data_IF_067089105051
#
_entry.id   IF_067089105051
#
_cell.length_a   1.000
_cell.length_b   1.000
_cell.length_c   1.000
_cell.angle_alpha   90.00
_cell.angle_beta   90.00
_cell.angle_gamma   90.00
#
_symmetry.space_group_name_H-M   'P 1'
#
loop_
_entity.id
_entity.type
_entity.pdbx_description
1 polymer ?
#
# COMPACT_ATOMS: atom_id res chain seq x y z
N UNK A 1 -17.44 5.27 -20.13
CA UNK A 1 -16.16 5.98 -19.55
C UNK A 1 -16.50 6.88 -18.47
N UNK A 2 -17.80 8.30 -18.98
CA UNK A 2 -18.56 9.10 -17.61
C UNK A 2 -19.18 8.62 -16.63
N UNK A 3 -19.78 7.43 -16.86
CA UNK A 3 -20.41 6.75 -15.50
C UNK A 3 -19.25 6.50 -14.32
N UNK A 4 -18.09 5.31 -15.11
CA UNK A 4 -16.72 5.00 -14.22
C UNK A 4 -16.06 6.28 -13.64
N UNK A 5 -15.82 7.39 -14.30
CA UNK A 5 -15.31 8.37 -13.79
C UNK A 5 -16.17 9.49 -12.58
N UNK A 6 -17.89 9.23 -12.82
CA UNK A 6 -18.22 9.50 -11.84
C UNK A 6 -18.16 8.73 -10.02
N UNK A 7 -18.21 7.40 -10.69
CA UNK A 7 -17.83 6.65 -9.40
C UNK A 7 -16.92 6.68 -8.52
N UNK A 8 -15.77 6.73 -9.63
CA UNK A 8 -14.40 6.79 -9.06
C UNK A 8 -14.28 8.38 -7.97
N UNK A 9 -14.63 9.53 -8.73
CA UNK A 9 -14.64 10.56 -7.91
C UNK A 9 -15.73 10.93 -6.95
N UNK A 10 -16.87 10.24 -6.50
CA UNK A 10 -17.85 10.03 -5.60
C UNK A 10 -17.06 8.75 -4.44
N UNK A 11 -16.54 8.14 -4.75
CA UNK A 11 -15.54 6.73 -4.39
C UNK A 11 -14.26 7.48 -3.47
N UNK A 12 -13.62 8.70 -4.18
CA UNK A 12 -12.33 9.20 -3.78
C UNK A 12 -13.04 10.43 -2.95
N UNK A 13 -14.28 11.47 -2.96
CA UNK A 13 -14.60 12.29 -1.69
C UNK A 13 -14.81 11.66 -0.74
N UNK A 14 -15.43 10.65 -0.78
CA UNK A 14 -15.91 9.66 0.25
C UNK A 14 -14.74 8.97 1.53
N UNK A 15 -13.46 8.79 0.28
CA UNK A 15 -12.15 8.56 1.57
C UNK A 15 -11.87 9.06 1.82
N UNK A 16 -11.60 10.40 0.90
CA UNK A 16 -11.72 11.58 1.80
C UNK A 16 -11.99 12.14 3.43
N UNK A 17 -13.17 12.31 3.27
CA UNK A 17 -14.56 12.85 4.02
C UNK A 17 -14.07 11.91 5.36
N UNK A 18 -14.02 10.08 5.00
CA UNK A 18 -13.49 9.49 6.46
C UNK A 18 -12.08 9.77 7.24
N UNK A 19 -11.55 10.10 6.03
CA UNK A 19 -10.14 10.38 6.51
C UNK A 19 -10.03 11.86 7.49
N UNK A 20 -10.76 13.13 7.12
CA UNK A 20 -10.83 14.66 7.43
C UNK A 20 -11.82 14.37 8.47
N UNK A 21 -13.29 13.71 8.81
CA UNK A 21 -13.61 12.84 9.79
C UNK A 21 -13.27 12.28 10.68
N UNK A 22 -12.53 11.39 10.61
CA UNK A 22 -11.09 10.89 11.32
C UNK A 22 -10.16 11.80 11.99
N UNK A 23 -9.64 12.76 11.68
CA UNK A 23 -8.48 13.89 11.66
C UNK A 23 -9.50 14.97 12.73
N UNK A 24 -10.99 15.07 12.32
CA UNK A 24 -11.16 16.44 13.24
C UNK A 24 -11.86 15.71 14.54
N UNK A 25 -12.01 14.44 14.48
CA UNK A 25 -12.76 13.46 16.19
C UNK A 25 -11.32 13.68 16.80
N UNK A 26 -10.29 13.16 16.06
CA UNK A 26 -8.99 13.43 17.05
C UNK A 26 -8.53 14.29 17.51
N UNK A 27 -8.90 15.66 16.41
CA UNK A 27 -8.52 16.54 17.41
C UNK A 27 -9.53 17.23 18.55
N UNK A 28 -10.81 17.32 18.12
CA UNK A 28 -11.75 17.16 19.19
C UNK A 28 -11.75 16.80 20.67
N UNK A 29 -11.46 15.24 21.19
CA UNK A 29 -11.04 14.36 21.49
C UNK A 29 -9.95 13.65 21.81
N UNK A 30 -9.16 14.28 23.19
CA UNK A 30 -7.95 13.18 23.37
C UNK A 30 -8.11 11.61 23.88
N UNK A 31 -9.31 10.98 22.75
CA UNK A 31 -9.41 10.09 23.03
C UNK A 31 -8.43 9.17 22.56
N UNK A 32 -7.30 9.35 21.20
CA UNK A 32 -6.30 8.70 21.17
C UNK A 32 -5.09 9.47 20.39
N UNK A 33 -4.52 9.36 21.95
CA UNK A 33 -3.11 9.78 21.59
C UNK A 33 -2.00 8.49 21.69
N UNK A 34 -1.44 8.88 20.25
CA UNK A 34 -0.59 7.78 19.95
C UNK A 34 -0.94 7.50 18.53
N UNK A 35 -2.12 7.79 17.76
CA UNK A 35 -2.79 7.23 16.44
C UNK A 35 -2.03 8.41 15.59
N UNK A 36 -1.57 9.71 15.91
CA UNK A 36 -0.98 10.93 14.80
C UNK A 36 -0.53 10.12 13.71
N UNK A 37 0.62 9.28 13.88
CA UNK A 37 1.39 9.02 13.07
C UNK A 37 0.92 7.91 12.22
N UNK A 38 0.12 7.08 12.60
CA UNK A 38 -0.95 6.32 11.22
C UNK A 38 -1.83 6.70 10.86
N UNK A 39 -2.22 8.22 11.36
CA UNK A 39 -3.18 9.13 10.86
C UNK A 39 -2.60 10.08 9.44
N UNK A 40 -1.10 10.20 9.60
CA UNK A 40 0.12 10.86 8.99
C UNK A 40 0.55 9.49 7.87
N UNK A 41 0.80 8.69 8.59
CA UNK A 41 0.97 7.38 7.34
C UNK A 41 -0.37 7.21 6.26
N UNK A 42 -1.72 7.46 6.51
CA UNK A 42 -2.51 7.31 5.65
C UNK A 42 -2.98 8.51 5.37
N UNK A 43 -2.76 9.46 5.33
CA UNK A 43 -3.10 10.63 4.59
C UNK A 43 -1.45 10.78 3.54
N UNK A 44 -0.47 10.20 3.90
CA UNK A 44 0.93 10.39 3.17
C UNK A 44 0.30 8.82 1.80
N UNK A 45 -0.12 7.98 2.07
CA UNK A 45 -0.32 6.88 1.63
C UNK A 45 -1.60 6.98 0.18
N UNK A 46 -2.67 7.89 0.91
CA UNK A 46 -3.97 8.21 -0.05
C UNK A 46 -3.16 9.04 -1.12
N UNK A 47 -2.46 10.13 -0.53
CA UNK A 47 -1.59 11.41 -1.74
C UNK A 47 -0.94 10.47 -2.91
N UNK A 48 -0.14 9.90 -2.38
CA UNK A 48 0.83 8.85 -3.20
C UNK A 48 -0.10 8.13 -4.32
N UNK A 49 -1.86 7.63 -4.04
CA UNK A 49 -2.48 6.81 -4.62
C UNK A 49 -3.07 7.58 -5.84
N UNK A 50 -3.44 8.83 -4.95
CA UNK A 50 -4.09 10.23 -5.86
C UNK A 50 -3.14 10.69 -7.04
N UNK A 51 -1.77 11.00 -6.69
CA UNK A 51 -1.37 11.42 -7.73
C UNK A 51 -0.88 10.19 -8.58
N UNK A 52 -0.76 8.92 -8.64
CA UNK A 52 -0.78 7.90 -9.76
C UNK A 52 -2.29 8.11 -10.50
N UNK A 53 -3.13 8.17 -9.30
CA UNK A 53 -4.11 8.02 -10.27
C UNK A 53 -4.20 8.89 -11.14
N UNK A 54 -3.98 10.22 -10.85
CA UNK A 54 -4.18 11.03 -11.59
C UNK A 54 -3.19 11.14 -13.19
N UNK A 55 -1.91 10.68 -12.67
CA UNK A 55 -1.06 10.21 -13.76
C UNK A 55 -1.74 9.34 -14.73
N UNK A 56 -2.08 8.14 -14.42
CA UNK A 56 -3.40 7.04 -15.01
C UNK A 56 -4.07 7.71 -15.98
N UNK A 57 -4.50 8.28 -15.16
CA UNK A 57 -5.83 9.64 -16.16
C UNK A 57 -5.13 10.64 -17.60
N UNK A 58 -3.74 10.89 -16.99
CA UNK A 58 -3.02 11.82 -18.36
C UNK A 58 -2.62 10.58 -19.29
N UNK A 59 -2.61 9.67 -18.88
CA UNK A 59 -1.63 8.62 -19.41
C UNK A 59 -2.72 7.91 -20.72
N UNK A 60 -3.74 7.52 -20.16
CA UNK A 60 -5.44 7.12 -20.56
C UNK A 60 -5.57 8.28 -21.95
N UNK A 61 -5.53 9.23 -21.80
CA UNK A 61 -6.16 10.93 -22.19
C UNK A 61 -5.25 10.76 -23.47
N UNK A 62 -3.73 10.25 -23.02
CA UNK A 62 -2.70 10.32 -24.42
C UNK A 62 -2.94 9.25 -25.10
N UNK A 63 -3.25 8.48 -25.00
CA UNK A 63 -3.66 6.74 -25.80
C UNK A 63 -2.55 6.15 -25.49
N UNK A 64 -1.89 6.06 -24.53
CA UNK A 64 -0.79 4.93 -23.71
C UNK A 64 -1.30 3.73 -23.25
N UNK A 65 -1.30 2.43 -24.06
CA UNK A 65 -1.65 1.29 -23.55
C UNK A 65 -1.86 1.88 -21.71
N UNK A 66 -2.41 1.33 -21.35
CA UNK A 66 -2.52 2.35 -19.77
C UNK A 66 -1.93 0.67 -18.54
N UNK A 67 -1.97 -0.25 -19.23
CA UNK A 67 -1.20 -1.43 -18.63
C UNK A 67 -0.10 -2.00 -19.82
N UNK A 68 0.90 -1.82 -19.25
CA UNK A 68 1.83 -2.61 -20.68
C UNK A 68 2.30 -4.04 -19.40
N UNK A 69 2.50 -4.63 -20.77
CA UNK A 69 3.08 -6.10 -20.10
C UNK A 69 3.76 -6.65 -19.27
N UNK A 70 4.79 -5.60 -19.35
CA UNK A 70 5.96 -5.48 -18.68
C UNK A 70 5.58 -5.67 -16.53
N UNK A 71 4.65 -4.45 -16.78
CA UNK A 71 3.82 -3.83 -15.50
C UNK A 71 3.55 -4.63 -14.83
N UNK A 72 2.69 -5.66 -15.74
CA UNK A 72 1.18 -7.04 -15.11
C UNK A 72 2.40 -7.52 -14.67
N UNK A 73 3.33 -8.01 -15.47
CA UNK A 73 4.60 -9.81 -15.09
C UNK A 73 4.85 -8.83 -14.02
N UNK A 74 5.91 -7.96 -13.71
CA UNK A 74 6.38 -7.08 -12.14
C UNK A 74 5.24 -7.26 -11.32
N UNK A 75 3.78 -6.98 -11.55
CA UNK A 75 2.79 -7.04 -10.41
C UNK A 75 2.78 -8.30 -9.82
N UNK A 76 2.47 -9.57 -10.97
CA UNK A 76 2.34 -10.58 -10.58
C UNK A 76 3.81 -11.17 -10.07
N UNK A 77 4.49 -11.48 -10.54
CA UNK A 77 5.64 -11.84 -10.02
C UNK A 77 5.90 -11.15 -8.43
N UNK A 78 5.93 -9.89 -8.47
CA UNK A 78 6.07 -9.59 -7.13
C UNK A 78 5.80 -10.06 -5.88
N UNK A 79 4.00 -9.71 -6.55
CA UNK A 79 3.05 -10.35 -5.84
C UNK A 79 3.27 -11.93 -5.31
N UNK A 80 3.26 -12.74 -5.78
CA UNK A 80 3.33 -14.03 -5.60
C UNK A 80 5.01 -14.05 -4.64
N UNK A 81 5.77 -13.87 -4.63
CA UNK A 81 7.52 -13.82 -3.83
C UNK A 81 6.96 -13.38 -2.56
N UNK A 82 6.52 -11.71 -2.84
CA UNK A 82 6.21 -11.46 -1.48
C UNK A 82 5.14 -12.00 -0.38
N UNK A 83 4.22 -12.30 -0.94
CA UNK A 83 3.31 -13.56 -0.26
C UNK A 83 4.14 -14.61 0.24
N UNK A 84 4.94 -15.17 -0.47
CA UNK A 84 5.37 -16.13 -0.55
C UNK A 84 6.69 -16.32 1.10
N UNK A 85 7.33 -14.89 0.80
CA UNK A 85 7.96 -14.89 1.97
C UNK A 85 7.64 -14.31 3.47
N UNK A 86 6.79 -13.39 2.98
CA UNK A 86 5.52 -12.85 3.95
C UNK A 86 5.04 -14.05 4.85
N UNK A 87 4.67 -15.48 4.15
CA UNK A 87 4.12 -16.29 4.82
C UNK A 87 5.13 -17.10 6.05
N UNK A 88 6.25 -17.51 5.01
CA UNK A 88 7.15 -17.77 5.62
C UNK A 88 7.86 -16.77 7.10
N UNK A 89 7.88 -15.76 6.99
CA UNK A 89 8.23 -14.78 7.86
C UNK A 89 7.23 -14.99 9.33
N UNK A 90 6.10 -14.94 8.98
CA UNK A 90 4.69 -14.92 9.99
C UNK A 90 5.08 -16.15 10.75
N UNK A 91 5.53 -17.49 10.13
CA UNK A 91 5.68 -18.79 10.60
C UNK A 91 6.84 -18.18 11.73
N UNK A 92 7.99 -17.80 11.25
CA UNK A 92 9.14 -17.45 12.30
C UNK A 92 8.33 -16.50 13.26
N UNK A 93 7.88 -15.97 13.22
CA UNK A 93 7.15 -14.67 14.05
C UNK A 93 6.10 -15.57 14.79
N UNK A 94 5.29 -16.51 14.93
CA UNK A 94 4.71 -17.21 15.45
C UNK A 94 5.39 -18.40 16.24
N UNK A 95 6.60 -19.02 16.26
CA UNK A 95 7.94 -19.87 17.03
C UNK A 95 8.12 -19.43 17.88
N UNK A 96 8.46 -17.37 17.68
CA UNK A 96 9.25 -16.72 18.09
C UNK A 96 8.06 -15.83 19.01
N UNK A 97 6.87 -16.41 19.41
CA UNK A 97 5.93 -15.52 20.17
C UNK A 97 6.03 -15.02 21.08
N UNK A 98 6.92 -16.30 22.39
CA UNK A 98 7.20 -15.64 23.83
C UNK A 98 8.38 -14.93 23.83
N UNK A 99 9.47 -14.22 22.54
CA UNK A 99 10.16 -13.63 22.83
C UNK A 99 9.81 -11.82 22.61
N UNK A 100 8.30 -11.56 22.53
CA UNK A 100 7.97 -10.59 22.09
C UNK A 100 7.09 -9.95 23.21
N UNK A 101 7.40 -8.63 23.80
CA UNK A 101 7.26 -7.89 25.08
C UNK A 101 5.64 -8.21 25.32
N UNK A 102 4.98 -7.93 23.78
CA UNK A 102 3.30 -7.38 23.75
C UNK A 102 3.11 -7.79 22.52
N UNK A 103 1.38 -8.23 22.49
CA UNK A 103 1.07 -8.82 21.13
C UNK A 103 0.90 -7.45 20.27
N UNK A 104 0.64 -6.18 20.39
CA UNK A 104 0.73 -5.11 19.72
C UNK A 104 2.38 -5.58 19.15
N UNK A 105 2.87 -5.09 19.60
CA UNK A 105 4.54 -5.10 19.18
C UNK A 105 4.59 -6.03 18.24
N UNK A 106 4.42 -7.40 18.30
CA UNK A 106 4.23 -8.64 17.89
C UNK A 106 3.78 -8.34 16.47
N UNK A 107 2.13 -7.92 16.39
CA UNK A 107 1.41 -7.80 15.30
C UNK A 107 1.98 -6.84 14.34
N UNK A 108 2.36 -5.10 15.21
CA UNK A 108 2.56 -4.14 14.63
C UNK A 108 3.81 -4.21 13.66
N UNK A 109 5.01 -5.12 14.42
CA UNK A 109 6.10 -5.19 13.72
C UNK A 109 6.02 -6.32 12.82
N UNK A 110 5.39 -7.52 12.73
CA UNK A 110 5.08 -8.45 11.56
C UNK A 110 4.68 -7.37 10.30
N UNK A 111 3.56 -6.85 10.92
CA UNK A 111 2.90 -6.00 9.49
C UNK A 111 4.02 -4.85 8.79
N UNK A 112 4.68 -4.52 9.52
CA UNK A 112 5.98 -3.48 8.92
C UNK A 112 6.80 -4.81 8.59
N UNK A 113 7.31 -5.60 8.75
CA UNK A 113 8.35 -6.14 8.17
C UNK A 113 7.64 -7.11 6.69
N UNK A 114 6.28 -7.53 6.91
CA UNK A 114 5.30 -7.58 5.53
C UNK A 114 5.72 -6.54 4.52
N UNK A 115 5.42 -5.69 5.03
CA UNK A 115 5.44 -4.39 3.78
C UNK A 115 6.85 -4.10 3.71
N UNK A 116 7.65 -4.33 4.22
CA UNK A 116 9.22 -4.20 3.79
C UNK A 116 9.68 -5.41 2.88
N UNK A 117 9.16 -6.41 3.30
CA UNK A 117 9.19 -7.82 2.21
C UNK A 117 9.04 -7.32 0.52
N UNK A 118 7.61 -6.92 0.64
CA UNK A 118 6.84 -6.31 -0.76
C UNK A 118 7.67 -5.53 -1.04
N UNK A 119 8.08 -4.51 -0.76
CA UNK A 119 8.96 -3.49 -0.93
C UNK A 119 10.25 -4.03 -1.22
N UNK A 120 10.71 -4.87 -1.30
CA UNK A 120 12.46 -5.47 -1.67
C UNK A 120 12.13 -6.33 -2.50
N UNK A 121 10.83 -7.39 -2.33
CA UNK A 121 10.57 -8.27 -3.68
C UNK A 121 10.35 -7.16 -4.58
N UNK A 122 9.34 -6.26 -4.74
CA UNK A 122 9.33 -5.79 -5.97
C UNK A 122 10.31 -4.80 -6.56
N UNK A 123 11.45 -4.45 -6.12
CA UNK A 123 12.64 -3.89 -6.40
C UNK A 123 13.71 -5.08 -7.09
N UNK A 124 13.62 -6.36 -6.38
CA UNK A 124 13.88 -7.58 -7.10
C UNK A 124 14.33 -7.60 -8.16
N UNK A 125 12.76 -7.57 -8.19
CA UNK A 125 11.43 -8.29 -9.54
C UNK A 125 11.78 -7.12 -10.84
N UNK A 126 12.37 -5.87 -10.05
CA UNK A 126 11.87 -5.25 -11.39
C UNK A 126 13.37 -5.12 -11.76
N UNK A 127 14.27 -5.50 -10.83
CA UNK A 127 15.41 -5.21 -11.63
C UNK A 127 16.51 -6.60 -12.39
N UNK A 128 15.73 -7.60 -12.10
CA UNK A 128 15.94 -8.65 -12.78
C UNK A 128 15.17 -9.12 -14.27
N UNK A 129 14.09 -8.09 -14.23
CA UNK A 129 13.41 -8.10 -15.90
C UNK A 129 13.85 -7.20 -16.27
N UNK A 130 14.90 -5.72 -16.07
CA UNK A 130 15.36 -5.06 -16.34
C UNK A 130 16.68 -5.77 -16.94
N UNK A 131 17.23 -6.61 -16.62
CA UNK A 131 18.58 -7.31 -17.13
C UNK A 131 18.15 -8.45 -18.46
N UNK A 132 16.82 -9.00 -18.36
CA UNK A 132 16.62 -10.27 -19.12
C UNK A 132 15.76 -9.19 -20.80
N UNK A 133 15.63 -7.82 -20.77
CA UNK A 133 15.64 -7.15 -21.66
C UNK A 133 16.33 -6.28 -22.43
N UNK A 134 17.71 -6.54 -21.87
CA UNK A 134 18.93 -5.92 -23.07
C UNK A 134 19.55 -6.76 -23.56
#
# INVERSE_FOLDING_TARGET
MKTKRKTLMITSILIMGVIWGFVVLQRGTNLFHGLDLIIFLIIIIGAIAFINALKKDKEEKEGIPTEDEMTTQIKYKSGYYAYLYSMYMWLFIFLLKDKFPDVETMLGGGILLSALIGFIVKIIVKRNLNEKSN
#
